data_IF_194262993253
#
_entry.id   IF_194262993253
#
_cell.length_a   1.000
_cell.length_b   1.000
_cell.length_c   1.000
_cell.angle_alpha   90.00
_cell.angle_beta   90.00
_cell.angle_gamma   90.00
#
_symmetry.space_group_name_H-M   'P 1'
#
loop_
_entity.id
_entity.type
_entity.pdbx_description
1 polymer ?
#
# COMPACT_ATOMS: atom_id res chain seq x y z
N UNK A 1 22.33 4.35 -1.75
CA UNK A 1 22.27 4.93 -0.15
C UNK A 1 20.65 5.15 0.41
N UNK A 2 19.83 6.84 -0.76
CA UNK A 2 19.47 7.73 -0.15
C UNK A 2 18.24 7.08 0.18
N UNK A 3 17.81 6.13 0.02
CA UNK A 3 16.19 5.46 0.18
C UNK A 3 15.92 4.59 1.29
N UNK A 4 16.99 4.55 2.19
CA UNK A 4 16.51 3.46 3.61
C UNK A 4 15.90 4.47 4.16
N UNK A 5 14.50 3.53 4.09
CA UNK A 5 13.52 4.58 5.15
C UNK A 5 12.14 3.99 4.17
N UNK A 6 11.58 5.17 4.77
CA UNK A 6 9.97 5.10 4.19
C UNK A 6 9.27 5.70 2.77
N UNK A 7 10.55 6.49 2.22
CA UNK A 7 10.47 7.55 1.40
C UNK A 7 10.69 6.93 0.10
N UNK A 8 10.99 4.78 -0.10
CA UNK A 8 10.77 4.15 -1.13
C UNK A 8 9.20 4.13 -1.45
N UNK A 9 8.58 3.92 -0.62
CA UNK A 9 7.05 3.52 -0.76
C UNK A 9 6.41 4.96 -1.54
N UNK A 10 7.11 6.09 -0.92
CA UNK A 10 6.28 7.43 -1.71
C UNK A 10 7.11 7.84 -2.98
N UNK A 11 8.23 6.87 -3.36
CA UNK A 11 8.57 7.43 -5.11
C UNK A 11 7.93 5.92 -5.36
N UNK A 12 7.43 4.77 -5.11
CA UNK A 12 6.77 3.52 -5.84
C UNK A 12 5.40 4.13 -6.35
N UNK A 13 4.55 4.85 -4.83
CA UNK A 13 3.42 5.12 -4.88
C UNK A 13 3.20 6.33 -6.64
N UNK A 14 3.94 7.15 -6.56
CA UNK A 14 3.88 8.38 -6.93
C UNK A 14 4.53 7.79 -8.80
N UNK A 15 5.26 6.64 -8.37
CA UNK A 15 5.42 6.23 -10.24
C UNK A 15 4.35 5.54 -10.66
N UNK A 16 3.33 4.75 -9.42
CA UNK A 16 1.89 3.97 -9.75
C UNK A 16 1.20 5.02 -10.21
N UNK A 17 1.01 6.14 -9.62
CA UNK A 17 -0.57 7.25 -9.60
C UNK A 17 0.05 7.62 -11.37
N UNK A 18 1.13 8.05 -11.25
CA UNK A 18 1.69 8.65 -12.86
C UNK A 18 1.11 7.44 -14.32
N UNK A 19 1.37 5.85 -13.73
CA UNK A 19 0.79 5.05 -14.40
C UNK A 19 -0.50 5.08 -14.91
N UNK A 20 -1.60 5.45 -13.45
CA UNK A 20 -2.84 5.19 -13.10
C UNK A 20 -3.24 6.98 -13.92
N UNK A 21 -2.54 7.87 -14.02
CA UNK A 21 -3.09 8.87 -14.48
C UNK A 21 -2.67 9.12 -16.25
N UNK A 22 -2.01 8.50 -16.99
CA UNK A 22 -1.99 8.49 -18.11
C UNK A 22 -2.55 7.01 -18.46
N UNK A 23 -3.05 6.07 -18.12
CA UNK A 23 -3.62 4.88 -18.22
C UNK A 23 -4.99 5.32 -18.45
N UNK A 24 -5.63 5.29 -16.97
CA UNK A 24 -7.12 5.38 -16.76
C UNK A 24 -7.58 6.94 -17.31
N UNK A 25 -6.88 8.05 -17.15
CA UNK A 25 -7.11 9.52 -17.84
C UNK A 25 -7.34 9.51 -19.08
N UNK A 26 -6.58 8.52 -19.72
CA UNK A 26 -6.23 8.00 -21.45
C UNK A 26 -7.18 7.30 -22.03
N UNK A 27 -8.40 7.13 -20.66
CA UNK A 27 -9.13 5.83 -20.84
C UNK A 27 -8.88 4.68 -21.91
N UNK A 28 -7.69 4.30 -21.86
CA UNK A 28 -7.63 2.89 -22.14
C UNK A 28 -6.48 2.12 -21.09
N UNK A 29 -6.52 0.81 -21.33
CA UNK A 29 -5.96 -0.01 -20.36
C UNK A 29 -4.95 -0.44 -20.56
N UNK A 30 -4.81 -0.13 -22.05
CA UNK A 30 -3.70 -1.03 -22.79
C UNK A 30 -2.43 -0.65 -22.33
N UNK A 31 -1.68 0.61 -22.02
CA UNK A 31 -0.74 1.15 -21.70
C UNK A 31 -0.08 0.30 -19.91
N UNK A 32 -1.02 0.37 -19.46
CA UNK A 32 -0.94 -0.52 -17.93
C UNK A 32 -0.95 -2.11 -17.93
N UNK A 33 -1.67 -2.61 -18.72
CA UNK A 33 -1.30 -3.92 -19.45
C UNK A 33 0.29 -4.19 -20.22
N UNK A 34 0.40 -3.56 -20.74
CA UNK A 34 1.55 -3.73 -21.48
C UNK A 34 3.02 -3.19 -20.29
N UNK A 35 3.07 -2.62 -19.64
CA UNK A 35 3.97 -2.39 -18.48
C UNK A 35 3.94 -3.06 -17.55
N UNK A 36 2.63 -3.75 -17.56
CA UNK A 36 2.29 -4.67 -16.54
C UNK A 36 3.30 -6.11 -16.83
N UNK A 37 3.03 -6.43 -18.11
CA UNK A 37 4.12 -7.68 -19.29
C UNK A 37 4.97 -7.34 -19.09
N UNK A 38 5.94 -6.27 -19.12
CA UNK A 38 7.24 -5.71 -19.33
C UNK A 38 7.78 -6.28 -17.93
N UNK A 39 6.94 -5.46 -16.58
CA UNK A 39 7.38 -5.75 -15.39
C UNK A 39 7.39 -7.45 -15.27
N UNK A 40 6.82 -7.83 -15.57
CA UNK A 40 6.73 -9.79 -15.00
C UNK A 40 7.76 -9.95 -15.64
N UNK A 41 8.31 -9.68 -17.27
CA UNK A 41 9.25 -9.74 -17.93
C UNK A 41 10.39 -9.64 -17.13
N UNK A 42 10.43 -8.39 -16.88
CA UNK A 42 11.84 -7.84 -15.74
C UNK A 42 11.76 -8.75 -14.62
N UNK A 43 10.68 -9.05 -13.95
CA UNK A 43 10.94 -9.78 -12.71
C UNK A 43 11.89 -11.43 -13.02
N UNK A 44 11.05 -11.95 -13.83
CA UNK A 44 11.25 -13.17 -14.28
C UNK A 44 13.17 -13.12 -14.32
N UNK A 45 13.57 -12.47 -15.64
CA UNK A 45 15.34 -11.60 -15.43
C UNK A 45 15.91 -11.56 -14.37
N UNK A 46 15.31 -10.52 -13.37
CA UNK A 46 15.96 -10.14 -12.10
C UNK A 46 16.06 -11.54 -11.39
N UNK A 47 14.84 -12.26 -11.08
CA UNK A 47 14.81 -13.59 -10.37
C UNK A 47 15.41 -14.98 -11.36
N UNK A 48 16.03 -14.97 -12.11
CA UNK A 48 16.39 -16.18 -12.83
C UNK A 48 18.53 -15.69 -12.90
N UNK A 49 18.38 -14.65 -12.29
CA UNK A 49 20.13 -14.14 -11.70
C UNK A 49 20.31 -14.64 -10.37
N UNK A 50 19.19 -15.28 -9.96
CA UNK A 50 19.13 -15.63 -8.28
C UNK A 50 19.91 -15.68 -7.16
N UNK A 51 20.34 -13.80 -7.06
CA UNK A 51 20.63 -13.71 -6.38
C UNK A 51 19.73 -13.10 -5.06
N UNK A 52 20.21 -13.19 -3.71
CA UNK A 52 19.21 -12.51 -2.87
C UNK A 52 18.88 -10.86 -3.01
N UNK A 53 19.85 -10.14 -3.39
CA UNK A 53 19.89 -8.35 -3.65
C UNK A 53 18.52 -7.94 -4.57
N UNK A 54 18.31 -9.21 -5.99
CA UNK A 54 17.38 -9.14 -6.84
C UNK A 54 16.35 -9.14 -6.33
N UNK A 55 15.61 -10.13 -5.00
CA UNK A 55 14.62 -10.59 -4.64
C UNK A 55 14.28 -9.17 -3.69
N UNK A 56 15.42 -9.09 -3.01
CA UNK A 56 14.96 -7.10 -2.04
C UNK A 56 14.55 -6.41 -2.59
N UNK A 57 15.47 -6.12 -4.11
CA UNK A 57 15.38 -5.01 -5.03
C UNK A 57 13.62 -4.90 -5.41
N UNK A 58 13.38 -6.02 -5.94
CA UNK A 58 11.43 -5.95 -6.06
C UNK A 58 10.47 -5.79 -5.38
N UNK A 59 11.12 -6.13 -3.75
CA UNK A 59 10.38 -5.85 -2.72
C UNK A 59 9.84 -4.01 -2.42
N UNK A 60 10.63 -3.65 -3.44
CA UNK A 60 10.97 -2.11 -3.29
C UNK A 60 11.00 -1.42 -4.05
N UNK A 61 10.78 -1.88 -5.12
CA UNK A 61 10.69 -1.01 -6.95
C UNK A 61 9.11 -1.66 -7.56
N UNK A 62 8.76 -0.52 -8.41
CA UNK A 62 7.78 -0.33 -9.05
C UNK A 62 7.36 -1.70 -9.56
N UNK A 63 8.84 -2.12 -9.97
CA UNK A 63 8.63 -3.48 -10.90
C UNK A 63 7.64 -4.90 -10.19
N UNK A 64 8.43 -4.81 -9.00
CA UNK A 64 8.01 -5.79 -7.73
C UNK A 64 5.78 -5.72 -7.31
N UNK A 65 5.52 -4.11 -7.97
CA UNK A 65 4.32 -3.66 -7.56
C UNK A 65 3.39 -3.60 -8.86
N UNK A 66 3.95 -3.35 -10.10
CA UNK A 66 3.12 -3.06 -10.90
C UNK A 66 1.94 -4.32 -11.22
N UNK A 67 2.31 -5.30 -11.22
CA UNK A 67 1.33 -6.31 -11.34
C UNK A 67 -0.07 -6.33 -10.28
N UNK A 68 0.36 -6.12 -8.99
CA UNK A 68 -0.85 -6.31 -7.75
C UNK A 68 -1.78 -4.74 -8.39
N UNK A 69 -0.79 -4.00 -9.03
CA UNK A 69 -1.65 -2.66 -8.92
C UNK A 69 -2.55 -2.28 -10.03
N UNK A 70 -2.05 -2.95 -11.33
CA UNK A 70 -2.85 -3.63 -12.49
C UNK A 70 -3.79 -4.71 -12.24
N UNK A 71 -3.57 -5.09 -11.40
CA UNK A 71 -5.00 -6.17 -10.91
C UNK A 71 -5.56 -5.36 -10.19
N UNK A 72 -5.49 -4.96 -9.23
CA UNK A 72 -6.53 -3.69 -8.56
C UNK A 72 -7.13 -2.73 -9.03
N UNK A 73 -6.74 -1.94 -10.81
CA UNK A 73 -7.48 -1.31 -11.49
C UNK A 73 -8.28 -1.89 -12.26
N UNK A 74 -8.09 -3.09 -12.36
CA UNK A 74 -8.79 -3.91 -13.19
C UNK A 74 -10.34 -3.92 -12.87
N UNK A 75 -9.89 -4.69 -11.07
CA UNK A 75 -11.08 -5.41 -10.32
C UNK A 75 -11.87 -3.58 -9.89
N UNK A 76 -11.04 -3.23 -9.82
CA UNK A 76 -12.05 -1.71 -9.09
C UNK A 76 -12.88 -0.85 -10.81
N UNK A 77 -12.22 -1.26 -11.98
CA UNK A 77 -13.17 -0.92 -12.92
C UNK A 77 -14.21 -2.32 -13.81
N UNK A 78 -14.37 -3.08 -13.04
CA UNK A 78 -15.23 -4.13 -13.47
C UNK A 78 -15.93 -4.15 -12.20
N UNK A 79 -15.59 -3.19 -10.93
CA UNK A 79 -16.82 -3.54 -10.00
C UNK A 79 -16.78 -5.07 -9.21
N UNK A 80 -16.48 -5.69 -9.87
CA UNK A 80 -16.28 -7.17 -10.07
C UNK A 80 -15.28 -8.16 -8.69
N UNK A 81 -16.19 -9.10 -7.44
CA UNK A 81 -15.24 -9.31 -7.01
C UNK A 81 -14.78 -10.97 -6.94
N UNK A 82 -13.76 -11.01 -7.11
CA UNK A 82 -13.52 -12.74 -7.10
C UNK A 82 -14.44 -14.01 -6.60
N UNK A 83 -14.66 -14.60 -7.35
CA UNK A 83 -15.34 -16.10 -6.34
C UNK A 83 -14.47 -16.30 -5.26
N UNK A 84 -15.49 -16.87 -4.17
CA UNK A 84 -14.54 -17.85 -2.74
C UNK A 84 -13.93 -18.93 -3.63
N UNK A 85 -14.00 -19.52 -4.48
CA UNK A 85 -12.96 -20.27 -4.82
C UNK A 85 -11.86 -19.90 -5.34
N UNK A 86 -11.78 -18.69 -6.34
CA UNK A 86 -10.93 -18.19 -6.72
C UNK A 86 -9.73 -17.84 -5.59
N UNK A 87 -11.01 -17.00 -4.75
CA UNK A 87 -9.80 -16.49 -3.07
C UNK A 87 -9.06 -17.22 -2.80
N UNK A 88 -9.72 -18.59 -2.59
CA UNK A 88 -8.92 -19.85 -1.80
C UNK A 88 -7.94 -20.38 -2.78
N UNK A 89 -7.77 -20.78 -4.06
CA UNK A 89 -7.20 -20.85 -5.00
C UNK A 89 -6.17 -20.07 -4.81
N UNK A 90 -6.31 -18.56 -4.58
CA UNK A 90 -4.92 -17.38 -4.85
C UNK A 90 -4.55 -17.64 -3.27
N UNK A 91 -5.24 -18.33 -2.14
CA UNK A 91 -5.23 -18.01 -1.27
C UNK A 91 -3.61 -19.46 -0.41
N UNK A 92 -4.13 -20.80 -1.52
CA UNK A 92 -3.26 -21.55 -1.51
C UNK A 92 -1.79 -21.32 -2.49
N UNK A 93 -1.94 -21.20 -3.23
CA UNK A 93 -1.02 -20.37 -3.90
C UNK A 93 -0.06 -19.26 -3.37
N UNK A 94 -0.72 -18.19 -2.30
CA UNK A 94 0.17 -17.19 -1.75
C UNK A 94 1.42 -18.52 -0.97
N UNK A 95 0.76 -18.81 -0.19
CA UNK A 95 1.47 -20.18 0.86
C UNK A 95 2.35 -21.07 0.34
N UNK A 96 2.40 -21.71 -1.32
CA UNK A 96 2.89 -21.92 -2.31
C UNK A 96 4.54 -21.10 -2.94
N UNK A 97 3.78 -20.14 -3.42
CA UNK A 97 4.49 -19.09 -3.86
C UNK A 97 5.42 -18.11 -2.42
N UNK A 98 5.27 -18.15 -1.45
CA UNK A 98 5.61 -17.88 -0.19
C UNK A 98 6.96 -18.75 0.51
N UNK A 99 6.73 -20.20 0.48
CA UNK A 99 7.80 -20.85 0.37
C UNK A 99 8.67 -20.97 -0.18
N UNK A 100 8.85 -20.43 -1.51
CA UNK A 100 10.06 -20.57 -2.45
C UNK A 100 10.52 -19.54 -2.69
N UNK A 101 11.52 -19.03 -2.47
CA UNK A 101 12.61 -17.65 -2.98
C UNK A 101 12.07 -17.04 -4.11
N UNK A 102 11.78 -17.67 -5.41
CA UNK A 102 12.20 -16.91 -6.74
C UNK A 102 10.38 -17.09 -7.04
N UNK A 103 9.52 -17.70 -6.47
CA UNK A 103 7.67 -17.22 -6.50
C UNK A 103 7.72 -15.86 -5.40
N UNK A 104 8.66 -16.12 -4.51
CA UNK A 104 7.75 -14.88 -3.69
C UNK A 104 7.47 -13.57 -4.30
N UNK A 105 7.54 -12.96 -5.27
CA UNK A 105 7.05 -11.73 -5.35
C UNK A 105 5.89 -11.61 -5.48
N UNK A 106 5.33 -13.04 -6.03
CA UNK A 106 3.67 -12.48 -6.98
C UNK A 106 2.80 -13.03 -5.71
N UNK A 107 3.05 -13.24 -4.35
CA UNK A 107 2.57 -13.05 -3.34
C UNK A 107 2.15 -11.72 -2.84
N UNK A 108 2.70 -10.65 -3.25
CA UNK A 108 2.37 -9.21 -3.35
C UNK A 108 0.94 -8.78 -4.27
N UNK A 109 0.69 -10.03 -5.33
CA UNK A 109 -0.19 -9.86 -5.97
C UNK A 109 -1.63 -11.28 -5.35
N UNK A 110 -0.87 -12.41 -4.86
CA UNK A 110 -1.94 -13.25 -4.50
C UNK A 110 -2.57 -12.85 -3.46
N UNK A 111 -1.96 -12.70 -2.27
CA UNK A 111 -2.79 -11.79 -1.14
C UNK A 111 -3.93 -10.95 -1.27
N UNK A 112 -3.60 -9.69 -1.74
CA UNK A 112 -4.71 -9.24 -1.76
C UNK A 112 -6.03 -9.61 -3.13
N UNK A 113 -6.06 -10.37 -3.94
CA UNK A 113 -6.61 -11.10 -5.05
C UNK A 113 -7.53 -11.92 -3.73
N UNK A 114 -7.15 -12.65 -3.18
CA UNK A 114 -7.23 -13.76 -2.21
C UNK A 114 -8.53 -13.01 -0.77
N UNK A 115 -7.88 -11.62 -0.34
CA UNK A 115 -8.57 -10.92 0.68
C UNK A 115 -9.60 -10.34 0.01
N UNK A 116 -9.95 -9.79 -1.29
CA UNK A 116 -10.61 -9.51 -1.73
C UNK A 116 -12.49 -9.76 -1.13
N UNK A 117 -12.74 -10.95 -1.42
CA UNK A 117 -14.32 -11.63 -1.09
C UNK A 117 -14.40 -11.34 0.40
N UNK A 118 -13.20 -11.26 1.48
CA UNK A 118 -13.64 -10.83 2.97
C UNK A 118 -14.42 -9.35 2.91
N UNK A 119 -14.32 -8.57 2.38
CA UNK A 119 -14.89 -6.82 2.41
C UNK A 119 -16.11 -7.39 2.47
N UNK A 120 -16.96 -8.53 1.63
CA UNK A 120 -18.09 -8.81 1.63
C UNK A 120 -18.60 -9.35 3.12
N UNK A 121 -17.54 -10.29 3.78
CA UNK A 121 -18.02 -10.77 4.90
C UNK A 121 -17.68 -9.61 5.89
N UNK A 122 -16.60 -8.84 6.27
CA UNK A 122 -16.30 -7.52 7.17
C UNK A 122 -17.33 -6.68 7.32
N UNK A 123 -18.15 -6.24 5.62
CA UNK A 123 -19.36 -5.74 6.15
C UNK A 123 -20.21 -6.17 7.14
N UNK A 124 -20.64 -7.29 7.54
CA UNK A 124 -21.70 -7.96 8.12
C UNK A 124 -21.50 -7.51 9.35
N UNK A 125 -19.75 -7.33 9.54
CA UNK A 125 -19.29 -7.16 10.94
C UNK A 125 -19.11 -5.93 11.74
N UNK A 126 -20.33 -5.08 10.88
CA UNK A 126 -20.91 -3.67 11.35
C UNK A 126 -19.66 -2.84 12.06
N UNK A 127 -19.76 -2.43 13.46
CA UNK A 127 -18.41 -1.82 14.15
C UNK A 127 -16.95 -2.06 13.70
N UNK A 128 -16.49 -3.32 13.58
CA UNK A 128 -15.45 -4.09 13.56
C UNK A 128 -15.51 -3.38 11.58
N UNK A 129 -16.11 -3.52 10.74
CA UNK A 129 -16.04 -3.15 9.78
C UNK A 129 -15.70 -1.31 9.46
N UNK A 130 -16.73 -0.50 9.93
CA UNK A 130 -16.12 0.50 10.22
C UNK A 130 -15.01 0.92 10.91
N UNK A 131 -14.41 0.14 11.96
CA UNK A 131 -12.72 0.51 12.15
C UNK A 131 -12.03 0.07 11.14
N UNK A 132 -11.98 -0.87 10.50
CA UNK A 132 -11.25 -1.64 9.43
C UNK A 132 -11.32 -0.16 8.33
N UNK A 133 -12.16 0.47 7.79
CA UNK A 133 -12.27 1.74 7.08
C UNK A 133 -11.95 2.80 7.46
N UNK A 134 -11.62 2.96 8.42
CA UNK A 134 -10.91 4.12 9.01
C UNK A 134 -9.80 3.82 9.16
N UNK A 135 -8.91 2.42 9.89
CA UNK A 135 -7.87 2.24 9.55
C UNK A 135 -7.41 2.37 8.13
N UNK A 136 -7.84 1.77 7.19
CA UNK A 136 -7.79 1.92 5.34
C UNK A 136 -7.76 3.85 5.46
N UNK A 137 -8.74 4.49 5.64
CA UNK A 137 -9.23 5.62 5.31
C UNK A 137 -7.69 6.62 5.72
N UNK A 138 -6.64 6.14 6.99
CA UNK A 138 -5.62 6.94 7.49
C UNK A 138 -4.64 6.20 7.21
N UNK A 139 -4.33 4.77 6.62
CA UNK A 139 -3.05 4.15 5.98
C UNK A 139 -2.24 5.07 5.65
N UNK A 140 -2.56 5.97 4.99
CA UNK A 140 -1.29 6.61 4.39
C UNK A 140 -0.54 7.67 5.44
N UNK A 141 -1.28 8.21 6.55
CA UNK A 141 -0.77 8.68 7.78
C UNK A 141 0.12 7.92 8.62
N UNK A 142 -0.52 6.48 8.45
CA UNK A 142 0.21 5.29 9.64
C UNK A 142 1.26 5.46 9.18
N UNK A 143 1.39 5.08 7.56
CA UNK A 143 2.53 4.81 7.18
C UNK A 143 3.87 5.90 7.14
N UNK A 144 3.49 6.99 7.03
CA UNK A 144 4.53 8.43 7.50
C UNK A 144 4.59 8.06 8.82
N UNK A 145 4.04 8.03 9.78
CA UNK A 145 3.91 8.30 11.05
C UNK A 145 4.83 7.07 11.87
N UNK A 146 4.56 5.55 11.42
CA UNK A 146 5.04 4.70 12.08
C UNK A 146 6.66 4.31 12.36
N UNK A 147 7.58 4.67 10.96
CA UNK A 147 8.75 4.77 11.49
C UNK A 147 9.01 5.61 12.65
N UNK A 148 8.75 6.37 13.15
CA UNK A 148 9.06 7.22 13.96
C UNK A 148 8.40 6.43 15.66
N UNK A 149 7.15 6.33 15.54
CA UNK A 149 6.76 5.40 16.66
C UNK A 149 7.08 3.93 16.44
N UNK A 150 7.82 3.33 15.70
CA UNK A 150 8.81 1.98 15.84
C UNK A 150 10.07 2.52 16.51
N UNK A 151 10.92 3.48 16.23
CA UNK A 151 11.81 3.77 16.79
C UNK A 151 11.50 4.12 18.71
N UNK A 152 10.31 4.59 18.85
CA UNK A 152 9.87 4.62 20.65
C UNK A 152 9.65 3.69 20.91
N UNK A 153 9.30 2.19 20.40
CA UNK A 153 8.70 1.07 20.88
C UNK A 153 10.08 0.39 20.80
N UNK A 154 10.97 0.22 20.32
CA UNK A 154 11.77 -0.50 20.17
C UNK A 154 12.23 -1.45 21.48
N UNK A 155 12.58 -0.42 22.81
CA UNK A 155 12.75 -1.00 23.89
C UNK A 155 12.08 -1.74 24.82
N UNK A 156 10.41 -1.32 24.37
CA UNK A 156 9.34 -2.47 24.83
C UNK A 156 9.58 -4.19 24.52
N UNK A 157 10.06 -4.32 23.30
CA UNK A 157 10.27 -5.65 22.44
C UNK A 157 11.42 -6.21 23.79
N UNK A 158 11.88 -5.49 24.42
CA UNK A 158 12.68 -6.61 25.36
C UNK A 158 12.20 -7.16 26.72
N UNK A 159 10.54 -6.76 26.81
CA UNK A 159 10.17 -6.87 27.75
C UNK A 159 9.06 -8.41 27.84
N UNK A 160 8.14 -7.40 26.46
CA UNK A 160 7.19 -8.29 25.56
C UNK A 160 7.03 -7.95 24.36
N UNK A 161 6.96 -8.79 23.28
CA UNK A 161 6.97 -8.88 21.68
C UNK A 161 5.42 -8.44 21.69
N UNK A 162 4.28 -9.26 22.32
CA UNK A 162 2.81 -8.68 21.84
C UNK A 162 2.61 -7.16 22.53
N UNK A 163 3.09 -6.94 23.64
CA UNK A 163 2.55 -5.73 24.59
C UNK A 163 3.60 -4.43 23.67
N UNK A 164 4.71 -5.06 22.62
CA UNK A 164 5.11 -3.84 22.57
C UNK A 164 4.42 -4.02 20.50
N UNK A 165 4.03 -4.71 19.76
CA UNK A 165 3.04 -4.72 18.98
C UNK A 165 1.64 -4.03 18.86
N UNK A 166 1.20 -4.43 20.54
CA UNK A 166 -0.28 -3.35 20.70
C UNK A 166 0.08 -2.17 20.65
N UNK A 167 1.48 -1.69 21.47
CA UNK A 167 1.40 -0.54 21.78
C UNK A 167 1.97 0.42 20.49
N UNK A 168 2.59 -0.36 19.90
CA UNK A 168 2.90 0.24 18.79
C UNK A 168 2.26 0.89 17.28
N UNK A 169 0.94 -0.64 17.20
CA UNK A 169 -0.32 -0.38 16.40
C UNK A 169 -1.01 0.65 16.74
N UNK A 170 -1.11 0.91 18.34
CA UNK A 170 -2.24 1.87 18.87
C UNK A 170 -1.63 3.26 18.72
N UNK A 171 -0.69 3.78 18.91
CA UNK A 171 0.25 4.47 19.05
C UNK A 171 0.57 5.20 17.88
N UNK A 172 0.75 4.04 16.32
CA UNK A 172 1.04 4.61 15.31
C UNK A 172 -0.60 5.09 14.64
N UNK A 173 -1.82 4.40 15.03
CA UNK A 173 -3.05 4.67 14.79
C UNK A 173 -3.45 6.58 15.51
N UNK A 174 -2.84 6.68 16.78
CA UNK A 174 -3.56 7.44 17.60
C UNK A 174 -2.64 8.66 16.87
N UNK A 175 -1.41 8.74 16.37
CA UNK A 175 -0.56 9.81 16.11
C UNK A 175 -0.76 9.66 14.87
N UNK A 176 -1.08 9.08 13.56
CA UNK A 176 -1.45 9.41 12.66
C UNK A 176 -2.86 9.99 12.29
N UNK A 177 -3.53 9.69 13.34
CA UNK A 177 -5.12 10.51 13.34
C UNK A 177 -4.89 12.17 13.41
N UNK A 178 -4.14 12.16 14.53
CA UNK A 178 -3.34 13.39 15.12
C UNK A 178 -2.42 14.38 13.98
N UNK A 179 -1.79 13.80 13.74
CA UNK A 179 -1.35 14.40 12.52
C UNK A 179 -2.11 14.69 10.77
N UNK A 180 -2.81 13.99 10.85
CA UNK A 180 -3.88 14.58 10.08
C UNK A 180 -4.56 15.48 10.27
N UNK A 181 -5.18 16.17 11.49
CA UNK A 181 -5.73 16.71 12.10
C UNK A 181 -5.33 18.20 12.05
N UNK A 182 -3.37 18.04 12.08
CA UNK A 182 -2.67 19.07 12.29
C UNK A 182 -2.95 19.61 10.72
N UNK A 183 -2.56 18.77 9.98
CA UNK A 183 -2.26 18.99 8.57
C UNK A 183 -3.62 19.93 7.81
N UNK A 184 -4.84 18.97 8.07
CA UNK A 184 -6.20 19.70 7.82
C UNK A 184 -6.12 21.24 8.32
N UNK A 185 -5.58 21.53 9.80
CA UNK A 185 -5.87 22.44 10.11
C UNK A 185 -4.91 23.33 9.40
N UNK A 186 -3.68 22.85 9.41
CA UNK A 186 -2.44 24.25 8.67
C UNK A 186 -3.30 24.36 7.46
N UNK A 187 -3.52 23.51 6.55
CA UNK A 187 -4.11 23.67 5.54
C UNK A 187 -5.45 25.07 5.27
N UNK A 188 -6.38 24.90 6.26
CA UNK A 188 -7.33 25.84 6.35
C UNK A 188 -6.71 27.35 6.80
N UNK A 189 -5.47 27.57 7.89
CA UNK A 189 -5.11 28.55 8.32
C UNK A 189 -4.34 29.24 6.98
N UNK A 190 -3.32 28.45 5.93
CA UNK A 190 -2.67 28.95 4.72
C UNK A 190 -4.08 29.26 3.86
N UNK A 191 -5.34 28.84 3.68
CA UNK A 191 -6.09 29.35 2.79
C UNK A 191 -6.93 30.71 3.34
N UNK A 192 -6.71 30.53 4.58
CA UNK A 192 -7.61 31.90 4.94
C UNK A 192 -6.27 32.91 4.76
N UNK A 193 -5.00 32.66 5.37
CA UNK A 193 -4.52 34.05 5.00
C UNK A 193 -4.02 34.18 3.60
N UNK A 194 -3.86 33.26 2.36
CA UNK A 194 -4.07 33.42 1.25
C UNK A 194 -5.28 34.11 0.88
N UNK A 195 -6.64 34.06 1.24
CA UNK A 195 -7.65 34.51 0.88
C UNK A 195 -8.02 36.25 1.55
N UNK A 196 -7.27 36.37 2.81
CA UNK A 196 -7.07 37.87 2.98
C UNK A 196 -5.69 38.88 2.43
N UNK A 197 -4.78 38.48 1.79
CA UNK A 197 -4.01 38.45 1.23
C UNK A 197 -4.16 39.36 -0.38
N UNK A 198 -5.35 38.34 -1.01
CA UNK A 198 -5.97 38.54 -2.45
C UNK A 198 -6.74 39.66 -1.97
N UNK A 199 -7.60 39.36 -1.00
CA UNK A 199 -8.88 40.99 -0.58
C UNK A 199 -8.28 42.42 -0.38
N UNK A 200 -6.88 41.94 0.10
CA UNK A 200 -6.44 43.49 0.58
C UNK A 200 -5.26 44.13 -0.78
N UNK A 201 -5.65 43.24 -2.00
CA UNK A 201 -5.31 43.80 -3.20
C UNK A 201 -6.23 44.25 -4.15
N UNK A 202 -7.23 44.23 -3.88
CA UNK A 202 -8.31 44.38 -4.57
C UNK A 202 -8.70 45.92 -4.16
#
# INVERSE_FOLDING_TARGET
YVFHGPWWFFSLIFQLYIVYYLSVYGRSLKPVIAISIASIILQAAIMSLGTMDGIAYLSRTFVGYMLPFTVGIVFAQKSTYPSYGLALAMLVLFFVCGSNKYLWPFTFTLLPIALMPLERLARRLGKVYSFILFIGANSAYIFIIHPIVRSSTLDLSETSVLLAYVVYLTASIAAAYYYKRLLFWAKQKITQALAEKKAQRR
#
